data_IF_716153791098
#
_entry.id   IF_716153791098
#
_cell.length_a   1.000
_cell.length_b   1.000
_cell.length_c   1.000
_cell.angle_alpha   90.00
_cell.angle_beta   90.00
_cell.angle_gamma   90.00
#
_symmetry.space_group_name_H-M   'P 1'
#
loop_
_entity.id
_entity.type
_entity.pdbx_description
1 polymer ?
#
# COMPACT_ATOMS: atom_id res chain seq x y z
N UNK A 1 18.50 -6.87 -3.50
CA UNK A 1 17.28 -6.51 -3.53
C UNK A 1 16.90 -5.80 -5.58
N UNK A 2 16.08 -6.53 -5.98
CA UNK A 2 15.36 -7.04 -7.02
C UNK A 2 14.91 -5.47 -7.56
N UNK A 3 15.29 -4.50 -9.09
CA UNK A 3 14.63 -3.41 -9.47
C UNK A 3 13.23 -4.18 -9.98
N UNK A 4 11.89 -3.35 -9.93
CA UNK A 4 10.95 -3.06 -10.44
C UNK A 4 10.85 -2.38 -11.10
N UNK A 5 10.82 -1.04 -11.14
CA UNK A 5 10.60 -0.34 -11.93
C UNK A 5 11.74 1.05 -11.41
N UNK A 6 11.89 2.33 -12.85
CA UNK A 6 12.13 3.75 -12.16
C UNK A 6 11.33 4.37 -12.72
N UNK A 7 10.64 5.82 -12.18
CA UNK A 7 9.74 6.59 -12.51
C UNK A 7 9.90 7.85 -12.33
N UNK A 8 9.62 8.54 -13.44
CA UNK A 8 9.67 10.13 -13.23
C UNK A 8 9.02 11.16 -11.69
N UNK A 9 7.77 10.42 -11.86
CA UNK A 9 6.82 11.65 -11.16
C UNK A 9 6.20 11.03 -10.10
N UNK A 10 5.71 11.78 -9.41
CA UNK A 10 4.78 10.84 -7.96
C UNK A 10 3.95 10.82 -8.24
N UNK A 11 3.01 10.84 -9.71
CA UNK A 11 1.67 10.37 -9.51
C UNK A 11 1.98 9.06 -10.52
N UNK A 12 3.12 8.97 -11.12
CA UNK A 12 3.77 7.60 -11.41
C UNK A 12 3.93 6.42 -10.48
N UNK A 13 4.62 6.76 -9.14
CA UNK A 13 4.83 5.95 -8.20
C UNK A 13 3.36 5.57 -7.50
N UNK A 14 2.63 6.39 -7.37
CA UNK A 14 1.54 6.34 -6.86
C UNK A 14 0.93 5.14 -7.58
N UNK A 15 0.49 5.51 -9.21
CA UNK A 15 0.17 4.26 -9.75
C UNK A 15 0.90 2.71 -9.79
N UNK A 16 2.01 3.08 -9.76
CA UNK A 16 2.66 1.86 -9.93
C UNK A 16 2.56 1.07 -8.61
N UNK A 17 2.91 1.77 -7.35
CA UNK A 17 2.40 0.87 -5.75
C UNK A 17 1.04 0.74 -5.58
N UNK A 18 -0.05 1.60 -6.42
CA UNK A 18 -1.11 1.05 -6.08
C UNK A 18 -1.36 -0.11 -6.58
N UNK A 19 -0.82 -0.43 -8.18
CA UNK A 19 -1.36 -1.82 -9.02
C UNK A 19 -0.69 -2.84 -8.56
N UNK A 20 0.96 -2.84 -8.01
CA UNK A 20 1.28 -3.47 -7.29
C UNK A 20 1.00 -4.26 -5.72
N UNK A 21 0.05 -3.33 -5.02
CA UNK A 21 -0.61 -3.25 -3.92
C UNK A 21 -2.00 -4.30 -4.28
N UNK A 22 -2.44 -4.31 -5.71
CA UNK A 22 -3.84 -4.85 -5.91
C UNK A 22 -3.64 -6.17 -6.61
N UNK A 23 -2.13 -6.40 -7.14
CA UNK A 23 -1.88 -7.63 -7.51
C UNK A 23 -1.43 -8.15 -6.04
N UNK A 24 -0.51 -7.81 -5.19
CA UNK A 24 -0.62 -8.70 -4.08
C UNK A 24 -1.63 -8.74 -3.23
N UNK A 25 -3.34 -7.99 -2.94
CA UNK A 25 -4.07 -8.19 -1.90
C UNK A 25 -4.76 -9.45 -2.66
N UNK A 26 -4.71 -9.66 -4.33
CA UNK A 26 -5.44 -10.60 -4.80
C UNK A 26 -5.26 -11.87 -4.94
N UNK A 27 -3.59 -12.12 -4.80
CA UNK A 27 -2.73 -13.01 -4.99
C UNK A 27 -1.86 -14.16 -3.75
N UNK A 28 -1.63 -13.23 -2.76
CA UNK A 28 -0.82 -13.25 -1.60
C UNK A 28 -2.01 -14.08 -0.76
N UNK A 29 -1.10 -14.96 0.09
CA UNK A 29 -1.94 -16.16 0.95
C UNK A 29 -2.57 -15.26 2.32
N UNK A 30 -3.65 -15.55 3.19
CA UNK A 30 -3.24 -15.32 4.63
C UNK A 30 -2.34 -14.89 5.08
N UNK A 31 -1.71 -13.66 5.75
CA UNK A 31 -0.32 -14.08 6.87
C UNK A 31 0.74 -13.93 5.58
N UNK A 32 0.62 -14.22 4.42
CA UNK A 32 1.64 -14.16 3.67
C UNK A 32 2.28 -12.92 3.84
N UNK A 33 4.25 -12.39 4.06
CA UNK A 33 4.49 -11.24 3.67
C UNK A 33 4.99 -10.63 1.93
N UNK A 34 4.80 -9.41 1.76
CA UNK A 34 5.37 -9.06 0.25
C UNK A 34 6.86 -10.00 0.18
N UNK A 35 7.72 -9.96 0.65
CA UNK A 35 8.74 -10.49 0.40
C UNK A 35 8.83 -12.06 0.23
N UNK A 36 8.21 -12.78 0.82
CA UNK A 36 8.11 -14.52 0.71
C UNK A 36 7.16 -13.99 -0.54
N UNK A 37 6.02 -13.77 -0.71
CA UNK A 37 5.15 -13.77 -2.26
C UNK A 37 5.90 -13.91 -2.70
N UNK A 38 7.06 -12.51 -3.14
CA UNK A 38 7.48 -12.27 -4.28
C UNK A 38 8.81 -13.49 -4.16
N UNK A 39 9.17 -14.35 -3.80
CA UNK A 39 9.74 -15.43 -3.36
C UNK A 39 9.21 -16.61 -4.47
N UNK A 40 8.01 -16.54 -3.94
CA UNK A 40 7.10 -17.80 -4.30
C UNK A 40 6.72 -17.68 -5.91
N UNK A 41 6.00 -16.35 -5.99
CA UNK A 41 5.58 -16.20 -7.75
C UNK A 41 6.52 -15.24 -8.54
N UNK A 42 7.93 -14.69 -8.16
CA UNK A 42 8.95 -14.62 -9.01
C UNK A 42 8.70 -12.81 -9.24
N UNK A 43 9.31 -12.26 -9.46
CA UNK A 43 9.39 -10.67 -9.81
C UNK A 43 9.15 -10.75 -11.15
N UNK A 44 8.99 -11.46 -11.81
CA UNK A 44 9.18 -11.21 -13.44
C UNK A 44 7.59 -11.37 -13.81
N UNK A 45 7.01 -12.14 -12.55
CA UNK A 45 5.04 -11.74 -12.86
C UNK A 45 4.51 -10.80 -12.43
N UNK A 46 4.91 -10.37 -11.68
CA UNK A 46 5.02 -8.65 -11.11
C UNK A 46 5.57 -7.53 -12.41
N UNK A 47 6.15 -7.92 -12.88
CA UNK A 47 6.83 -7.37 -14.17
C UNK A 47 5.84 -7.03 -15.11
N UNK A 48 5.18 -8.78 -15.38
CA UNK A 48 4.50 -8.50 -16.90
C UNK A 48 3.09 -7.71 -16.54
N UNK A 49 2.93 -8.34 -15.22
CA UNK A 49 1.27 -7.10 -14.82
C UNK A 49 1.81 -5.32 -14.39
N UNK A 50 2.82 -5.14 -14.09
CA UNK A 50 2.62 -3.65 -13.42
C UNK A 50 3.52 -3.23 -14.24
N UNK A 51 4.78 -3.90 -15.07
CA UNK A 51 5.69 -2.24 -15.80
C UNK A 51 5.53 -2.78 -16.74
N UNK A 52 5.00 -3.54 -17.39
CA UNK A 52 5.08 -4.10 -19.47
C UNK A 52 3.44 -4.22 -19.55
N UNK A 53 2.66 -4.34 -19.07
CA UNK A 53 1.10 -3.75 -18.85
C UNK A 53 0.30 -2.31 -18.66
N UNK A 54 0.84 -1.27 -19.51
CA UNK A 54 0.74 -0.02 -19.23
C UNK A 54 -0.92 0.08 -19.12
N UNK A 55 -2.09 -0.99 -19.95
CA UNK A 55 -2.98 -0.58 -19.30
C UNK A 55 -3.60 -1.42 -18.38
N UNK A 56 -3.41 -2.72 -18.61
CA UNK A 56 -3.77 -3.61 -17.48
C UNK A 56 -3.26 -2.63 -15.73
N UNK A 57 -1.88 -2.12 -15.92
CA UNK A 57 -1.77 -1.18 -14.87
C UNK A 57 -2.46 -0.37 -14.26
N UNK A 58 -3.30 0.46 -15.08
CA UNK A 58 -4.00 1.47 -14.90
C UNK A 58 -5.62 1.20 -14.31
N UNK A 59 -6.40 -0.27 -14.58
CA UNK A 59 -6.99 -0.75 -13.96
C UNK A 59 -6.99 -1.29 -12.66
N UNK A 60 -5.52 -1.89 -12.93
CA UNK A 60 -5.30 -2.17 -11.29
C UNK A 60 -5.38 -0.94 -10.18
N UNK A 61 -4.89 -0.36 -10.39
CA UNK A 61 -4.54 1.12 -9.48
C UNK A 61 -6.02 1.27 -9.44
N UNK A 62 -6.74 1.64 -10.40
CA UNK A 62 -8.40 2.53 -10.43
C UNK A 62 -8.96 1.33 -9.23
N UNK A 63 -9.12 -0.36 -9.71
CA UNK A 63 -9.29 -1.30 -8.56
C UNK A 63 -9.05 -1.15 -7.27
N UNK A 64 -7.57 -0.74 -6.91
CA UNK A 64 -7.38 -0.27 -5.99
C UNK A 64 -7.69 1.46 -5.47
N UNK A 65 -7.83 2.02 -5.86
CA UNK A 65 -8.42 3.02 -5.12
C UNK A 65 -9.49 2.78 -4.81
N UNK A 66 -10.92 1.92 -5.78
CA UNK A 66 -12.20 1.99 -5.39
C UNK A 66 -12.04 1.12 -4.07
N UNK A 67 -10.88 0.27 -4.02
CA UNK A 67 -11.07 -1.05 -2.07
C UNK A 67 -10.74 -0.06 -1.16
N UNK A 68 -10.02 1.10 -1.06
CA UNK A 68 -9.81 2.30 -0.34
C UNK A 68 -10.89 3.48 -0.52
N UNK A 69 -11.77 3.57 -1.00
CA UNK A 69 -13.06 4.54 -0.71
C UNK A 69 -13.55 4.57 0.37
N UNK A 70 -14.05 2.85 0.88
CA UNK A 70 -14.38 2.85 2.53
C UNK A 70 -13.31 3.23 3.21
N UNK A 71 -12.15 3.56 3.50
CA UNK A 71 -11.20 3.69 4.49
C UNK A 71 -10.87 5.28 4.52
N UNK A 72 -10.96 5.70 3.44
CA UNK A 72 -10.55 7.41 2.98
C UNK A 72 -11.07 8.40 4.42
N UNK A 73 -11.21 7.35 6.02
CA UNK A 73 -11.58 8.54 6.77
C UNK A 73 -10.35 8.32 7.49
N UNK A 74 -9.82 9.99 8.24
CA UNK A 74 -8.72 9.63 9.48
C UNK A 74 -9.46 8.77 10.54
N UNK A 75 -8.90 7.85 10.57
CA UNK A 75 -9.33 6.53 11.96
C UNK A 75 -8.86 7.57 13.32
N UNK A 76 -8.21 8.37 13.56
CA UNK A 76 -7.72 9.39 14.80
C UNK A 76 -8.19 10.65 14.55
N UNK A 77 -9.52 10.82 13.87
CA UNK A 77 -10.08 12.24 13.77
C UNK A 77 -10.61 12.45 14.99
N UNK A 78 -11.21 11.51 15.88
CA UNK A 78 -11.79 11.50 16.95
C UNK A 78 -11.48 11.26 18.23
N UNK A 79 -10.00 11.06 18.19
CA UNK A 79 -9.30 10.89 19.21
C UNK A 79 -8.47 12.32 18.99
N UNK A 80 -8.17 12.71 18.01
CA UNK A 80 -7.37 14.36 18.12
C UNK A 80 -8.24 15.06 18.66
N UNK A 81 -9.63 15.13 18.14
CA UNK A 81 -10.60 16.17 18.74
C UNK A 81 -11.05 15.94 20.06
N UNK A 82 -10.75 14.70 20.95
CA UNK A 82 -11.38 14.81 22.08
C UNK A 82 -9.92 14.67 23.18
N UNK A 83 -9.83 15.50 23.67
CA UNK A 83 -9.11 16.03 25.30
C UNK A 83 -8.80 14.51 25.89
N UNK A 84 -10.13 13.84 26.41
CA UNK A 84 -10.19 12.79 27.10
C UNK A 84 -9.10 12.00 26.82
N UNK A 85 -9.53 11.57 25.25
CA UNK A 85 -8.45 10.11 24.60
C UNK A 85 -7.24 10.36 24.19
N UNK A 86 -6.38 11.97 24.28
CA UNK A 86 -5.51 12.38 23.89
C UNK A 86 -4.61 12.22 25.01
N UNK A 87 -5.04 12.27 26.56
CA UNK A 87 -4.15 11.68 27.63
C UNK A 87 -3.80 10.58 27.50
N UNK A 88 -4.28 9.28 26.62
CA UNK A 88 -3.73 7.87 26.84
C UNK A 88 -2.72 8.01 26.02
N UNK A 89 -2.14 8.72 24.94
CA UNK A 89 -1.01 8.77 23.93
C UNK A 89 0.08 9.80 25.08
N UNK A 90 -0.57 10.29 26.14
CA UNK A 90 0.69 10.78 26.97
C UNK A 90 1.90 9.94 27.31
N UNK A 91 3.05 10.09 27.12
CA UNK A 91 4.10 9.01 27.96
C UNK A 91 4.20 8.93 29.33
N UNK A 92 3.82 8.01 29.75
CA UNK A 92 4.25 7.63 31.14
C UNK A 92 5.09 8.03 32.17
N UNK A 93 6.13 8.37 31.16
CA UNK A 93 7.47 8.46 31.86
C UNK A 93 8.21 10.00 30.85
N UNK A 94 8.30 11.69 31.49
CA UNK A 94 9.17 12.41 30.07
C UNK A 94 10.31 12.21 31.15
N UNK A 95 11.55 11.22 30.30
CA UNK A 95 12.69 11.61 30.58
C UNK A 95 13.35 13.12 30.11
N UNK A 96 13.54 13.80 30.93
CA UNK A 96 14.42 15.18 30.81
C UNK A 96 15.59 15.26 30.87
#
# INVERSE_FOLDING_TARGET
>A
TDLLARVATEEEAMEYCGAFMQVYREEAHYLERTAPWIERVGLNHVKEKVVEDEVGRKVLYQRFLDSQEVFKFDPWAKEIADAETRKVYIPIKKIG
#
